data_IF_865977039634
#
_entry.id   IF_865977039634
#
_cell.length_a   1.000
_cell.length_b   1.000
_cell.length_c   1.000
_cell.angle_alpha   90.00
_cell.angle_beta   90.00
_cell.angle_gamma   90.00
#
_symmetry.space_group_name_H-M   'P 1'
#
loop_
_entity.id
_entity.type
_entity.pdbx_description
1 polymer ?
#
# COMPACT_ATOMS: atom_id res chain seq x y z
N UNK A 1 22.72 48.93 -19.31
CA UNK A 1 23.63 48.76 -18.96
C UNK A 1 23.59 47.41 -17.90
N UNK A 2 24.13 46.16 -18.74
CA UNK A 2 24.20 44.87 -18.55
C UNK A 2 23.30 43.46 -18.30
N UNK A 3 23.80 42.55 -19.16
CA UNK A 3 23.80 41.43 -19.71
C UNK A 3 22.45 40.37 -19.54
N UNK A 4 22.28 40.56 -20.93
CA UNK A 4 22.68 39.32 -22.27
C UNK A 4 23.24 37.87 -21.03
N UNK A 5 22.65 37.16 -21.30
CA UNK A 5 22.93 35.26 -21.51
C UNK A 5 21.84 34.53 -21.00
N UNK A 6 21.14 33.73 -22.06
CA UNK A 6 20.99 32.19 -21.94
C UNK A 6 20.67 31.80 -23.97
N UNK A 7 21.15 31.03 -24.46
CA UNK A 7 21.10 30.64 -25.71
C UNK A 7 20.48 29.26 -26.04
N UNK A 8 19.48 30.02 -27.61
CA UNK A 8 19.31 28.65 -27.63
C UNK A 8 20.14 27.83 -28.49
N UNK A 9 19.28 26.56 -28.55
CA UNK A 9 19.93 25.54 -29.93
C UNK A 9 19.17 24.28 -29.37
N UNK A 10 18.25 23.32 -29.97
CA UNK A 10 18.50 23.36 -31.25
C UNK A 10 17.13 22.39 -31.46
N UNK A 11 16.58 22.32 -32.56
CA UNK A 11 14.82 21.86 -32.72
C UNK A 11 15.52 20.22 -32.72
N UNK A 12 14.53 19.74 -32.54
CA UNK A 12 14.11 18.07 -33.25
C UNK A 12 12.30 18.04 -33.75
N UNK A 13 11.93 18.31 -34.53
CA UNK A 13 10.84 18.64 -35.43
C UNK A 13 10.25 17.27 -35.35
N UNK A 14 8.57 17.20 -35.43
CA UNK A 14 7.83 15.55 -35.49
C UNK A 14 6.37 15.72 -35.14
N UNK A 15 5.88 16.86 -35.70
CA UNK A 15 4.60 17.17 -36.26
C UNK A 15 3.67 16.10 -35.48
N UNK A 16 2.40 17.16 -35.19
CA UNK A 16 0.97 15.75 -34.86
C UNK A 16 -0.09 17.43 -34.00
N UNK A 17 -0.49 18.21 -34.48
CA UNK A 17 -1.95 19.15 -34.40
C UNK A 17 -2.38 19.07 -32.83
N UNK A 18 -3.02 19.92 -32.44
CA UNK A 18 -3.96 20.38 -31.70
C UNK A 18 -4.13 20.17 -30.27
N UNK A 19 -4.34 21.83 -29.38
CA UNK A 19 -5.21 21.81 -28.18
C UNK A 19 -5.93 20.91 -27.77
N UNK A 20 -5.46 20.64 -26.30
CA UNK A 20 -6.50 20.70 -25.02
C UNK A 20 -5.37 20.40 -23.41
N UNK A 21 -6.40 21.97 -22.90
CA UNK A 21 -5.54 21.78 -21.78
C UNK A 21 -6.17 20.51 -20.66
N UNK A 22 -5.05 20.17 -19.61
CA UNK A 22 -5.52 18.83 -18.84
C UNK A 22 -4.05 19.09 -18.13
N UNK A 23 -3.63 19.51 -16.93
CA UNK A 23 -3.18 18.99 -15.42
C UNK A 23 -1.97 17.75 -15.90
N UNK A 24 -0.33 18.10 -16.62
CA UNK A 24 0.68 17.20 -16.26
C UNK A 24 0.91 17.72 -14.95
N UNK A 25 0.97 17.84 -13.91
CA UNK A 25 1.11 16.94 -12.42
C UNK A 25 0.93 16.24 -11.75
N UNK A 26 1.29 14.82 -12.01
CA UNK A 26 0.49 13.83 -11.73
C UNK A 26 1.07 12.61 -11.92
N UNK A 27 2.65 12.45 -12.71
CA UNK A 27 3.87 11.50 -12.85
C UNK A 27 5.01 11.70 -12.78
N UNK A 28 5.19 12.73 -11.68
CA UNK A 28 6.81 12.78 -11.11
C UNK A 28 6.66 12.36 -9.55
N UNK A 29 5.77 12.31 -8.60
CA UNK A 29 5.69 12.21 -7.00
C UNK A 29 5.69 10.60 -7.02
N UNK A 30 6.19 9.64 -8.19
CA UNK A 30 6.35 8.17 -7.89
C UNK A 30 7.91 7.66 -7.82
N UNK A 31 8.48 8.81 -7.99
CA UNK A 31 10.21 8.61 -8.09
C UNK A 31 10.59 8.66 -6.88
N UNK A 32 10.40 8.98 -5.93
CA UNK A 32 10.68 9.91 -4.36
C UNK A 32 10.62 9.56 -3.62
N UNK A 33 9.81 8.35 -3.30
CA UNK A 33 9.44 7.30 -2.29
C UNK A 33 10.63 6.01 -2.14
N UNK A 34 11.59 5.88 -3.31
CA UNK A 34 12.18 4.65 -3.21
C UNK A 34 13.91 5.33 -2.79
N UNK A 35 13.99 6.20 -2.54
CA UNK A 35 15.68 6.99 -1.88
C UNK A 35 16.11 6.71 -0.50
N UNK A 36 14.83 6.67 0.71
CA UNK A 36 14.97 6.92 1.92
C UNK A 36 15.16 5.51 2.70
N UNK A 37 15.81 3.98 1.89
CA UNK A 37 15.87 3.02 2.37
C UNK A 37 17.48 2.83 2.11
N UNK A 38 18.24 3.54 1.50
CA UNK A 38 19.56 3.38 0.99
C UNK A 38 20.27 4.10 1.95
N UNK A 39 20.04 5.19 2.52
CA UNK A 39 20.74 6.12 3.37
C UNK A 39 21.19 5.82 4.76
N UNK A 40 20.91 4.70 5.51
CA UNK A 40 21.51 3.68 6.45
C UNK A 40 22.89 3.16 5.97
N UNK A 41 23.51 2.91 5.04
CA UNK A 41 24.46 2.29 4.65
C UNK A 41 26.44 2.82 4.61
N UNK A 42 26.12 4.33 5.25
CA UNK A 42 27.61 4.93 5.68
C UNK A 42 27.89 5.33 6.73
N UNK A 43 27.25 4.37 7.93
CA UNK A 43 28.43 4.66 8.90
C UNK A 43 28.67 2.82 9.30
N UNK A 44 29.79 2.39 8.76
CA UNK A 44 30.07 1.03 9.47
C UNK A 44 30.75 1.56 10.58
N UNK A 45 29.34 0.91 11.45
CA UNK A 45 29.64 0.50 12.82
C UNK A 45 29.45 -1.26 12.65
N UNK A 46 30.58 -1.55 13.39
CA UNK A 46 30.57 -3.17 13.43
C UNK A 46 29.00 -3.28 13.69
N UNK A 47 28.32 -4.55 13.51
CA UNK A 47 26.96 -4.62 13.67
C UNK A 47 27.15 -5.63 15.10
N UNK A 48 26.82 -4.86 16.42
CA UNK A 48 27.09 -5.37 17.49
C UNK A 48 25.81 -6.49 17.21
N UNK A 49 26.07 -7.41 17.68
CA UNK A 49 25.00 -8.09 17.85
C UNK A 49 23.64 -7.77 18.49
N UNK A 50 22.44 -7.28 17.69
CA UNK A 50 21.76 -6.67 18.10
C UNK A 50 21.04 -7.75 19.18
N UNK A 51 20.71 -7.34 20.22
CA UNK A 51 20.42 -8.20 21.33
C UNK A 51 18.79 -9.36 20.71
N UNK A 52 18.22 -9.97 21.26
CA UNK A 52 17.01 -10.75 20.76
C UNK A 52 16.00 -9.61 21.03
N UNK A 53 15.89 -9.06 22.13
CA UNK A 53 15.17 -7.90 22.43
C UNK A 53 14.95 -6.43 21.22
N UNK A 54 16.01 -6.14 20.54
CA UNK A 54 15.94 -4.71 19.60
C UNK A 54 15.35 -5.77 18.19
N UNK A 55 16.01 -6.49 18.08
CA UNK A 55 14.56 -7.81 16.49
C UNK A 55 14.07 -7.72 16.80
N UNK A 56 13.08 -8.18 18.02
CA UNK A 56 11.58 -8.41 18.53
C UNK A 56 10.78 -6.72 18.25
N UNK A 57 11.30 -5.52 18.56
CA UNK A 57 10.56 -4.26 18.20
C UNK A 57 10.76 -3.91 17.08
N UNK A 58 11.84 -4.52 16.09
CA UNK A 58 11.84 -3.68 15.28
C UNK A 58 11.24 -4.38 14.03
N UNK A 59 11.23 -6.20 14.56
CA UNK A 59 9.87 -6.85 13.74
C UNK A 59 8.59 -6.78 14.08
N UNK A 60 8.23 -6.35 15.10
CA UNK A 60 6.72 -5.18 15.67
C UNK A 60 6.86 -4.49 14.72
N UNK A 61 7.59 -3.20 14.75
CA UNK A 61 7.19 -2.10 14.14
C UNK A 61 7.08 -2.07 12.68
N UNK A 62 7.63 -2.46 12.55
CA UNK A 62 7.83 -3.09 10.63
C UNK A 62 6.22 -3.84 10.34
N UNK A 63 6.10 -4.94 11.03
CA UNK A 63 4.68 -5.83 10.93
C UNK A 63 3.53 -4.46 11.45
N UNK A 64 3.65 -3.80 12.11
CA UNK A 64 2.59 -2.63 12.20
C UNK A 64 2.30 -1.81 10.98
N UNK A 65 3.74 -1.06 10.78
CA UNK A 65 3.65 -0.27 9.49
C UNK A 65 3.03 -1.00 8.06
N UNK A 66 3.41 -2.32 8.00
CA UNK A 66 3.04 -2.97 6.72
C UNK A 66 1.94 -3.21 7.09
N UNK A 67 1.20 -3.90 8.06
CA UNK A 67 -0.47 -4.35 8.21
C UNK A 67 -1.03 -2.90 8.16
N UNK A 68 -0.83 -1.93 8.91
CA UNK A 68 -1.55 -0.49 8.48
C UNK A 68 -1.45 -0.06 7.44
N UNK A 69 -0.58 0.06 6.71
CA UNK A 69 -0.54 0.73 5.23
C UNK A 69 -1.71 -0.57 4.13
N UNK A 70 -1.18 -2.00 4.79
CA UNK A 70 -2.20 -2.82 3.85
C UNK A 70 -3.97 -2.57 4.08
N UNK A 71 -4.29 -2.25 5.25
CA UNK A 71 -5.39 -1.89 6.05
C UNK A 71 -5.51 -0.78 5.50
N UNK A 72 -5.24 0.27 5.37
CA UNK A 72 -5.78 1.75 4.59
C UNK A 72 -6.10 1.46 3.50
N UNK A 73 -4.76 0.70 2.42
CA UNK A 73 -5.76 0.26 1.19
C UNK A 73 -6.01 -0.22 0.75
N UNK A 74 -6.84 -1.53 1.31
CA UNK A 74 -7.74 -2.23 1.34
C UNK A 74 -9.15 -1.58 1.15
N UNK A 75 -9.02 -0.76 3.05
CA UNK A 75 -10.23 -0.04 3.32
C UNK A 75 -10.74 0.94 1.99
N UNK A 76 -10.19 1.72 2.09
CA UNK A 76 -10.11 3.21 0.98
C UNK A 76 -10.70 2.38 -0.69
N UNK A 77 -9.65 1.50 -1.00
CA UNK A 77 -9.97 0.96 -2.44
C UNK A 77 -10.91 0.11 -2.86
N UNK A 78 -11.20 -1.01 -1.87
CA UNK A 78 -11.74 -1.95 -1.70
C UNK A 78 -13.11 -1.97 -0.65
N UNK A 79 -13.13 -1.93 0.88
CA UNK A 79 -13.96 -2.08 1.03
C UNK A 79 -15.30 -1.22 0.95
N UNK A 80 -14.26 0.49 1.27
CA UNK A 80 -15.45 2.06 0.91
C UNK A 80 -16.38 1.78 -0.60
N UNK A 81 -15.47 1.14 -1.97
CA UNK A 81 -16.25 1.06 -3.02
C UNK A 81 -17.02 0.03 -2.90
N UNK A 82 -16.75 -0.97 -2.52
CA UNK A 82 -17.51 -1.85 -2.13
C UNK A 82 -19.09 -1.79 -1.80
N UNK A 83 -18.55 -1.24 -0.22
CA UNK A 83 -19.73 -0.59 0.82
C UNK A 83 -20.57 0.03 -0.31
N UNK A 84 -20.27 1.45 -1.21
CA UNK A 84 -20.91 2.18 -1.99
C UNK A 84 -21.48 1.63 -3.06
N UNK A 85 -21.00 0.30 -3.13
CA UNK A 85 -22.33 -0.86 -4.65
C UNK A 85 -21.28 -0.33 -5.66
N UNK A 86 -19.81 0.54 -5.69
CA UNK A 86 -19.62 0.21 -6.88
C UNK A 86 -18.90 -0.62 -8.15
N UNK A 87 -18.93 -1.80 -7.57
CA UNK A 87 -18.71 -3.04 -8.36
C UNK A 87 -19.80 -3.72 -9.05
N UNK A 88 -20.87 -3.43 -8.35
CA UNK A 88 -22.45 -3.50 -9.39
C UNK A 88 -22.15 -3.16 -10.91
N UNK A 89 -23.14 -4.44 -11.86
CA UNK A 89 -22.76 -4.26 -12.69
C UNK A 89 -23.23 -3.13 -13.64
N UNK A 90 -23.99 -2.54 -13.03
CA UNK A 90 -24.71 -0.90 -13.45
C UNK A 90 -24.28 0.03 -12.94
N UNK A 91 -22.99 -0.06 -11.83
CA UNK A 91 -22.31 1.35 -11.32
C UNK A 91 -21.76 1.88 -12.42
N UNK A 92 -21.87 3.18 -12.39
CA UNK A 92 -20.84 4.19 -13.27
C UNK A 92 -19.73 4.41 -12.65
N UNK A 93 -18.84 3.72 -13.68
CA UNK A 93 -16.71 4.07 -13.11
C UNK A 93 -17.13 2.45 -12.52
N UNK A 94 -17.60 1.62 -12.66
CA UNK A 94 -17.21 0.05 -12.37
C UNK A 94 -15.77 -0.39 -12.76
N UNK A 95 -15.65 0.11 -14.06
CA UNK A 95 -14.08 -0.58 -14.63
C UNK A 95 -12.94 -0.24 -13.70
N UNK A 96 -12.95 1.67 -13.68
CA UNK A 96 -11.65 2.24 -13.13
C UNK A 96 -12.28 1.78 -11.02
N UNK A 97 -13.24 1.33 -10.70
CA UNK A 97 -13.25 0.86 -9.29
C UNK A 97 -12.57 -0.47 -9.15
N UNK A 98 -12.81 -1.55 -10.18
CA UNK A 98 -11.78 -2.74 -9.94
C UNK A 98 -10.57 -2.78 -10.29
N UNK A 99 -10.31 -1.84 -11.22
CA UNK A 99 -8.65 -1.58 -11.59
C UNK A 99 -8.18 -1.00 -10.06
N UNK A 100 -8.92 -0.51 -9.86
CA UNK A 100 -8.00 0.08 -8.32
C UNK A 100 -8.36 -0.85 -7.10
N UNK A 101 -9.41 -1.48 -7.12
CA UNK A 101 -9.47 -2.31 -6.29
C UNK A 101 -8.46 -3.85 -6.41
N UNK A 102 -8.27 -3.83 -7.50
CA UNK A 102 -7.00 -4.99 -8.03
C UNK A 102 -5.92 -4.51 -7.46
N UNK A 103 -5.58 -3.57 -7.86
CA UNK A 103 -4.30 -2.29 -7.53
C UNK A 103 -4.33 -3.13 -5.93
N UNK A 104 -5.28 -2.01 -5.48
CA UNK A 104 -5.32 -2.18 -4.25
C UNK A 104 -4.97 -3.70 -3.41
N UNK A 105 -5.73 -4.68 -3.66
CA UNK A 105 -5.65 -5.87 -3.29
C UNK A 105 -4.42 -6.50 -3.57
N UNK A 106 -3.72 -6.90 -5.25
CA UNK A 106 -2.31 -6.55 -5.13
C UNK A 106 -1.41 -6.10 -4.07
N UNK A 107 -1.12 -4.76 -3.98
CA UNK A 107 -0.69 -4.14 -2.81
C UNK A 107 -0.71 -4.61 -1.48
N UNK A 108 -1.76 -4.73 -0.66
CA UNK A 108 -2.57 -5.00 -0.12
C UNK A 108 -1.66 -6.64 0.27
N UNK A 109 -1.66 -7.66 -0.19
CA UNK A 109 -1.00 -8.45 -0.72
C UNK A 109 0.35 -9.06 -0.40
N UNK A 110 1.03 -7.94 -1.53
CA UNK A 110 2.11 -7.99 -1.13
C UNK A 110 3.33 -7.57 0.61
N UNK A 111 1.93 -6.21 0.97
CA UNK A 111 2.23 -5.94 1.77
C UNK A 111 2.33 -6.42 3.27
N UNK A 112 1.37 -7.14 3.52
CA UNK A 112 0.58 -8.64 4.47
C UNK A 112 1.86 -9.25 4.60
N UNK A 113 2.33 -9.92 3.17
CA UNK A 113 2.98 -11.16 3.29
C UNK A 113 4.44 -10.73 3.65
N UNK A 114 4.91 -9.46 3.58
CA UNK A 114 6.09 -8.22 4.73
C UNK A 114 5.81 -8.90 5.71
N UNK A 115 4.35 -8.47 6.37
CA UNK A 115 4.56 -8.09 7.32
C UNK A 115 4.42 -9.37 8.32
N UNK A 116 4.06 -10.72 7.64
CA UNK A 116 4.15 -12.01 8.03
C UNK A 116 5.68 -12.30 8.40
N UNK A 117 6.13 -12.15 7.35
CA UNK A 117 7.98 -12.15 7.08
C UNK A 117 8.43 -11.41 8.35
N UNK A 118 8.27 -10.13 8.50
CA UNK A 118 8.71 -9.64 9.46
C UNK A 118 8.32 -10.18 10.84
N UNK A 119 7.40 -10.63 11.14
CA UNK A 119 6.31 -11.11 12.51
C UNK A 119 6.97 -12.76 12.64
N UNK A 120 7.92 -13.20 11.95
CA UNK A 120 8.67 -14.74 12.01
C UNK A 120 9.95 -14.16 13.13
N UNK A 121 10.23 -12.87 13.45
CA UNK A 121 11.21 -12.57 13.88
C UNK A 121 10.94 -11.94 15.54
N UNK A 122 9.16 -12.45 16.16
CA UNK A 122 9.00 -12.42 17.02
C UNK A 122 8.14 -13.49 17.42
N UNK A 123 8.29 -14.58 18.14
CA UNK A 123 7.61 -15.61 18.99
C UNK A 123 6.17 -15.01 18.95
N UNK A 124 5.72 -14.32 19.53
CA UNK A 124 4.64 -14.25 19.66
C UNK A 124 3.52 -13.79 18.50
N UNK A 125 4.21 -12.57 17.78
CA UNK A 125 3.51 -12.57 16.73
C UNK A 125 3.74 -14.31 15.93
N UNK A 126 4.50 -14.56 15.48
CA UNK A 126 4.73 -15.47 14.32
C UNK A 126 3.68 -16.77 14.64
N UNK A 127 3.45 -17.03 15.89
CA UNK A 127 2.21 -17.49 16.43
C UNK A 127 0.84 -16.87 16.09
N UNK A 128 0.86 -15.81 16.52
CA UNK A 128 -0.51 -15.79 16.38
C UNK A 128 -1.02 -15.62 14.53
N UNK A 129 0.26 -14.99 14.07
CA UNK A 129 0.07 -15.31 12.07
C UNK A 129 0.55 -16.33 11.56
N UNK A 130 0.17 -17.62 12.06
CA UNK A 130 0.52 -19.05 11.65
C UNK A 130 -0.94 -19.81 10.86
N UNK A 131 -1.80 -19.55 11.78
CA UNK A 131 -2.56 -19.50 11.24
C UNK A 131 -3.27 -18.77 10.48
N UNK A 132 -3.41 -17.98 10.14
CA UNK A 132 -3.27 -16.57 9.24
C UNK A 132 -2.54 -16.98 7.92
N UNK A 133 -1.85 -17.39 7.51
CA UNK A 133 -0.80 -17.38 6.08
C UNK A 133 -1.67 -17.87 4.79
N UNK A 134 -2.71 -18.67 5.51
CA UNK A 134 -3.14 -19.80 4.77
C UNK A 134 -4.28 -18.58 3.75
N UNK A 135 -4.77 -17.93 4.61
CA UNK A 135 -6.03 -16.84 4.54
C UNK A 135 -5.06 -15.82 3.95
N UNK A 136 -3.95 -15.47 4.39
CA UNK A 136 -3.52 -14.33 3.05
C UNK A 136 -3.10 -14.83 1.88
N UNK A 137 -2.48 -16.04 1.69
CA UNK A 137 -2.27 -16.65 0.45
C UNK A 137 -3.37 -16.57 -0.22
N UNK A 138 -4.88 -16.98 0.13
CA UNK A 138 -5.97 -16.93 -0.77
C UNK A 138 -6.26 -15.41 -0.95
N UNK A 139 -6.05 -14.31 -0.18
CA UNK A 139 -5.96 -12.95 -0.64
C UNK A 139 -5.44 -12.66 -2.18
N UNK A 140 -4.37 -13.25 -2.76
CA UNK A 140 -3.48 -13.50 -4.54
C UNK A 140 -4.79 -13.58 -5.08
N UNK A 141 -5.62 -14.98 -5.25
CA UNK A 141 -6.39 -15.26 -5.69
C UNK A 141 -7.79 -14.26 -6.01
N UNK A 142 -8.38 -13.97 -4.70
CA UNK A 142 -9.03 -12.77 -4.83
C UNK A 142 -8.55 -11.15 -4.93
N UNK A 143 -7.51 -10.71 -5.11
CA UNK A 143 -7.32 -9.82 -5.99
C UNK A 143 -7.11 -9.60 -7.48
N UNK A 144 -6.77 -11.07 -7.82
CA UNK A 144 -6.64 -11.07 -9.38
C UNK A 144 -8.44 -11.11 -9.86
N UNK A 145 -9.24 -12.02 -8.88
CA UNK A 145 -10.84 -12.06 -9.06
C UNK A 145 -10.75 -10.40 -9.08
N UNK A 146 -10.54 -9.25 -8.08
CA UNK A 146 -11.27 -7.86 -8.32
C UNK A 146 -10.87 -7.87 -9.36
N UNK A 147 -9.96 -7.79 -10.00
CA UNK A 147 -9.44 -6.82 -11.39
C UNK A 147 -10.27 -7.40 -12.24
N UNK A 148 -10.39 -9.02 -12.44
CA UNK A 148 -11.04 -9.70 -13.45
C UNK A 148 -13.18 -9.50 -13.52
N UNK A 149 -13.32 -8.62 -12.36
CA UNK A 149 -14.73 -8.02 -12.07
C UNK A 149 -14.97 -9.88 -11.44
N UNK A 150 -14.90 -10.67 -11.47
CA UNK A 150 -15.20 -11.51 -10.84
C UNK A 150 -14.95 -12.06 -9.55
N UNK A 151 -15.03 -10.72 -8.79
CA UNK A 151 -15.08 -11.31 -6.78
C UNK A 151 -16.67 -10.64 -6.55
N UNK A 152 -16.91 -11.51 -5.96
CA UNK A 152 -18.53 -11.54 -5.24
C UNK A 152 -18.32 -11.14 -4.43
N UNK A 153 -19.51 -10.42 -3.35
CA UNK A 153 -19.45 -10.00 -1.90
C UNK A 153 -18.59 -10.51 -0.90
N UNK A 154 -18.60 -11.97 -0.85
CA UNK A 154 -17.79 -12.88 0.25
C UNK A 154 -16.67 -12.56 0.04
N UNK A 155 -15.91 -12.43 -1.22
CA UNK A 155 -14.62 -12.26 -1.35
C UNK A 155 -13.96 -11.05 -0.66
N UNK A 156 -15.25 -9.78 -1.04
CA UNK A 156 -14.22 -8.79 -0.52
C UNK A 156 -14.82 -8.62 0.92
N UNK A 157 -15.62 -9.36 1.89
CA UNK A 157 -15.98 -9.98 2.81
C UNK A 157 -14.64 -10.75 3.71
N UNK A 158 -13.77 -11.34 2.82
CA UNK A 158 -12.97 -12.29 3.20
C UNK A 158 -11.69 -11.38 3.40
N UNK A 159 -11.50 -10.38 3.03
CA UNK A 159 -10.31 -9.09 2.60
C UNK A 159 -10.66 -8.36 3.97
N UNK A 160 -11.61 -8.33 4.23
CA UNK A 160 -12.00 -7.48 5.55
C UNK A 160 -11.97 -8.49 7.05
N UNK A 161 -12.70 -9.49 6.92
CA UNK A 161 -11.68 -10.79 8.07
C UNK A 161 -10.28 -10.89 8.18
N UNK A 162 -9.64 -11.15 7.34
CA UNK A 162 -8.40 -11.53 6.98
C UNK A 162 -7.58 -9.90 7.67
N UNK A 163 -8.16 -8.72 7.20
CA UNK A 163 -7.21 -7.76 7.44
C UNK A 163 -7.88 -7.28 9.28
N UNK A 164 -8.51 -7.68 9.18
CA UNK A 164 -9.14 -7.86 11.13
C UNK A 164 -8.43 -8.78 11.58
N UNK A 165 -8.01 -10.17 11.32
CA UNK A 165 -7.62 -10.87 11.99
C UNK A 165 -6.02 -10.60 11.68
N UNK A 166 -5.71 -10.24 11.31
CA UNK A 166 -3.91 -9.42 10.84
C UNK A 166 -4.18 -8.46 12.05
N UNK A 167 -5.04 -7.37 12.39
CA UNK A 167 -5.33 -6.22 13.55
C UNK A 167 -4.83 -7.13 14.62
N UNK A 168 -5.94 -8.00 14.88
CA UNK A 168 -6.14 -8.42 16.31
C UNK A 168 -4.98 -9.26 16.90
N UNK A 169 -3.99 -10.01 15.70
CA UNK A 169 -2.50 -11.09 16.08
C UNK A 169 -1.65 -10.12 16.16
N UNK A 170 -1.77 -8.66 15.78
CA UNK A 170 -1.15 -7.72 16.25
C UNK A 170 -1.41 -7.14 17.61
N UNK A 171 -2.25 -6.76 17.72
CA UNK A 171 -2.99 -5.92 19.20
C UNK A 171 -2.58 -7.41 20.24
N UNK A 172 -2.95 -8.67 19.75
CA UNK A 172 -2.73 -9.79 20.71
C UNK A 172 -1.47 -9.60 21.57
N UNK A 173 -0.33 -9.83 20.17
CA UNK A 173 0.97 -9.32 20.64
C UNK A 173 1.95 -8.34 20.94
N UNK A 174 0.95 -7.14 21.45
CA UNK A 174 1.58 -5.57 21.81
C UNK A 174 1.66 -4.59 20.44
N UNK A 175 1.23 -4.70 19.98
CA UNK A 175 1.10 -4.63 18.58
C UNK A 175 0.17 -3.43 17.46
N UNK A 176 -0.37 -2.88 18.00
CA UNK A 176 -1.77 -2.53 17.62
C UNK A 176 -1.59 -1.74 15.98
N UNK A 177 -2.27 -2.50 15.35
CA UNK A 177 -2.66 -1.99 13.90
C UNK A 177 -3.57 -1.26 13.89
N UNK A 178 -3.28 0.12 13.75
CA UNK A 178 -4.23 1.56 13.61
C UNK A 178 -4.37 1.33 12.11
N UNK A 179 -5.60 1.61 11.71
CA UNK A 179 -6.07 2.43 10.21
C UNK A 179 -5.80 3.59 10.22
N UNK A 180 -4.58 4.23 9.73
CA UNK A 180 -3.70 5.56 9.35
C UNK A 180 -4.39 5.57 8.06
N UNK A 181 -6.13 6.36 8.48
CA UNK A 181 -6.58 6.94 7.26
C UNK A 181 -7.08 8.19 7.60
N UNK A 182 -6.44 9.63 7.41
CA UNK A 182 -7.40 10.58 7.94
C UNK A 182 -9.11 10.88 7.27
N UNK A 183 -9.66 11.32 8.31
CA UNK A 183 -11.10 11.47 7.55
C UNK A 183 -10.56 12.84 6.32
N UNK A 184 -11.13 12.39 4.87
CA UNK A 184 -11.43 13.71 4.38
C UNK A 184 -11.40 15.45 5.16
N UNK A 185 -11.92 15.31 6.22
CA UNK A 185 -12.06 16.74 6.63
C UNK A 185 -10.58 17.48 7.49
N UNK A 186 -9.60 16.20 7.39
CA UNK A 186 -8.40 16.62 7.68
C UNK A 186 -7.55 16.86 6.60
N UNK A 187 -8.17 16.55 5.39
CA UNK A 187 -7.13 17.08 4.24
C UNK A 187 -7.68 17.93 3.94
N UNK A 188 -8.89 18.47 3.94
CA UNK A 188 -9.40 19.94 3.86
C UNK A 188 -9.39 20.66 4.27
N UNK A 189 -8.71 20.97 4.98
CA UNK A 189 -7.66 22.25 6.27
C UNK A 189 -6.40 22.29 6.17
N UNK A 190 -5.91 22.62 4.90
CA UNK A 190 -4.82 22.59 4.87
C UNK A 190 -4.57 23.92 3.82
#
# INVERSE_FOLDING_TARGET
>A
MLSCALLFTSAACGSGSKNAAGTSGQAQELQQLQEVQDAADLMAADPTPTSTFEKRKFAKTRFVADAALAAGAAYQWIIKPYKKGKFKKDAKGRKLALVKAGLAGAFTYNRLKAATKNAKGDPLLSKALAPLTAGIDSLKGLGTKLRKGDASSSDVGSFNDIINKVKDAGSSAGAPVKDKVPSLSQLNKG
#
